data_IF_380604088937
#
_entry.id   IF_380604088937
#
_cell.length_a   1.000
_cell.length_b   1.000
_cell.length_c   1.000
_cell.angle_alpha   90.00
_cell.angle_beta   90.00
_cell.angle_gamma   90.00
#
_symmetry.space_group_name_H-M   'P 1'
#
loop_
_entity.id
_entity.type
_entity.pdbx_description
1 polymer ?
#
# COMPACT_ATOMS: atom_id res chain seq x y z
N UNK A 1 -9.65 -0.12 -13.82
CA UNK A 1 -8.79 -0.47 -12.44
C UNK A 1 -7.37 -1.43 -12.91
N UNK A 2 -6.21 -0.98 -12.66
CA UNK A 2 -5.29 -2.52 -12.26
C UNK A 2 -4.97 -2.25 -11.25
N UNK A 3 -5.32 -4.13 -11.05
CA UNK A 3 -5.15 -4.27 -9.62
C UNK A 3 -3.37 -4.88 -9.00
N UNK A 4 -2.94 -4.32 -8.21
CA UNK A 4 -1.32 -4.62 -7.85
C UNK A 4 -1.71 -6.06 -7.38
N UNK A 5 -2.20 -6.63 -6.85
CA UNK A 5 -2.23 -7.92 -6.26
C UNK A 5 -3.72 -7.83 -5.70
N UNK A 6 -3.64 -9.48 -5.70
CA UNK A 6 -5.07 -9.68 -4.96
C UNK A 6 -4.63 -10.82 -3.20
N UNK A 7 -5.39 -10.53 -2.58
CA UNK A 7 -5.30 -11.64 -1.21
C UNK A 7 -5.98 -12.48 -1.13
N UNK A 8 -5.71 -13.96 -1.38
CA UNK A 8 -6.98 -14.99 -1.36
C UNK A 8 -7.46 -14.85 0.20
N UNK A 9 -8.28 -15.55 0.66
CA UNK A 9 -9.04 -16.11 1.94
C UNK A 9 -9.47 -14.70 2.71
N UNK A 10 -8.98 -13.37 2.30
CA UNK A 10 -9.56 -12.22 2.70
C UNK A 10 -10.94 -11.53 2.62
N UNK A 11 -11.55 -11.94 4.18
CA UNK A 11 -13.17 -11.59 4.12
C UNK A 11 -13.34 -10.18 4.29
N UNK A 12 -11.95 -9.11 4.96
CA UNK A 12 -12.40 -8.07 5.48
C UNK A 12 -10.73 -7.73 5.43
N UNK A 13 -10.15 -6.79 4.96
CA UNK A 13 -9.58 -5.48 4.84
C UNK A 13 -9.22 -3.77 5.54
N UNK A 14 -8.51 -4.21 6.54
CA UNK A 14 -8.32 -2.77 7.27
C UNK A 14 -7.34 -1.99 6.45
N UNK A 15 -7.47 -1.00 6.48
CA UNK A 15 -6.48 0.34 6.40
C UNK A 15 -6.15 0.73 7.99
N UNK A 16 -4.91 0.14 7.97
CA UNK A 16 -4.33 0.11 9.79
C UNK A 16 -3.37 1.36 10.25
N UNK A 17 -3.32 2.21 9.27
CA UNK A 17 -2.75 3.35 9.26
C UNK A 17 -1.52 3.48 8.66
N UNK A 18 -0.99 4.75 8.65
CA UNK A 18 0.88 4.21 8.36
C UNK A 18 1.58 4.71 9.09
N UNK A 19 2.89 4.01 9.22
CA UNK A 19 4.04 3.98 9.81
C UNK A 19 4.82 5.74 9.87
N UNK A 20 4.55 5.78 8.40
CA UNK A 20 5.50 6.82 7.83
C UNK A 20 4.89 7.39 6.36
N UNK A 21 4.43 8.74 6.06
CA UNK A 21 4.60 9.22 4.83
C UNK A 21 4.80 10.54 4.97
N UNK A 22 5.62 10.80 3.20
CA UNK A 22 5.80 11.95 2.64
C UNK A 22 5.35 12.51 1.64
N UNK A 23 4.61 13.56 1.08
CA UNK A 23 4.17 14.32 0.09
C UNK A 23 5.23 15.04 -0.32
N UNK A 24 6.50 14.72 -1.27
CA UNK A 24 7.33 15.84 -1.53
C UNK A 24 7.08 16.77 -2.82
N UNK A 25 5.86 16.71 -3.40
CA UNK A 25 5.51 17.66 -4.77
C UNK A 25 4.08 17.31 -4.70
N UNK A 26 3.30 18.42 -4.86
CA UNK A 26 1.89 17.99 -5.45
C UNK A 26 1.90 17.38 -6.87
N UNK A 27 0.56 16.98 -6.90
CA UNK A 27 -0.51 16.48 -8.46
C UNK A 27 -1.25 17.26 -8.75
N UNK A 28 -1.04 18.01 -10.08
CA UNK A 28 -1.77 18.54 -10.73
C UNK A 28 -3.13 17.16 -11.33
N UNK A 29 -4.06 18.09 -10.93
CA UNK A 29 -5.43 17.35 -11.85
C UNK A 29 -5.07 16.75 -13.22
N UNK A 30 -5.51 15.85 -13.56
CA UNK A 30 -5.27 14.84 -14.71
C UNK A 30 -4.03 14.55 -14.98
N UNK A 31 -3.21 14.44 -13.83
CA UNK A 31 -1.65 13.74 -13.49
C UNK A 31 -1.65 12.12 -13.98
N UNK A 32 -1.08 11.37 -14.57
CA UNK A 32 -0.71 10.13 -14.83
C UNK A 32 -0.15 9.62 -13.25
N UNK A 33 -0.65 8.99 -12.66
CA UNK A 33 0.22 8.46 -11.87
C UNK A 33 0.10 6.18 -11.74
N UNK A 34 1.99 6.20 -11.15
CA UNK A 34 1.94 4.93 -11.07
C UNK A 34 2.15 4.49 -9.95
N UNK A 35 2.24 3.46 -8.99
CA UNK A 35 2.20 3.06 -7.80
C UNK A 35 3.21 1.88 -7.63
N UNK A 36 4.39 1.89 -7.06
CA UNK A 36 5.10 0.61 -6.97
C UNK A 36 4.87 0.39 -5.36
N UNK A 37 4.60 -0.78 -5.60
CA UNK A 37 4.35 -1.85 -4.13
C UNK A 37 5.43 -2.47 -3.55
N UNK A 38 6.02 -2.51 -2.63
CA UNK A 38 7.03 -3.43 -1.65
C UNK A 38 6.28 -4.16 -0.56
N UNK A 39 5.95 -5.25 -0.58
CA UNK A 39 5.86 -6.05 0.80
C UNK A 39 6.96 -6.39 1.28
N UNK A 40 7.15 -5.49 2.73
CA UNK A 40 8.36 -5.49 3.22
C UNK A 40 8.09 -6.61 4.69
N UNK A 41 6.79 -6.86 5.30
CA UNK A 41 6.54 -7.82 5.93
C UNK A 41 5.05 -8.15 6.02
N UNK A 42 4.68 -9.64 6.46
CA UNK A 42 3.65 -10.62 6.19
C UNK A 42 3.79 -10.64 7.96
N UNK A 43 2.94 -10.56 8.89
CA UNK A 43 2.66 -11.28 10.16
C UNK A 43 1.27 -11.75 10.42
N UNK A 44 1.19 -12.99 10.66
CA UNK A 44 0.22 -13.12 11.29
C UNK A 44 -0.59 -12.36 12.30
N UNK A 45 -1.66 -12.04 12.53
CA UNK A 45 -2.50 -11.17 12.80
C UNK A 45 -3.84 -12.05 13.72
N UNK A 46 -3.61 -11.86 15.43
CA UNK A 46 -4.96 -12.82 16.08
C UNK A 46 -6.09 -12.30 15.52
N UNK A 47 -7.76 -12.51 15.51
CA UNK A 47 -7.67 -14.73 15.79
C UNK A 47 -7.72 -14.99 14.86
N UNK A 48 -7.83 -14.25 13.36
CA UNK A 48 -7.53 -15.23 12.23
C UNK A 48 -7.03 -13.78 11.09
N UNK A 49 -5.77 -13.93 10.24
CA UNK A 49 -5.65 -12.96 9.24
C UNK A 49 -4.05 -12.58 9.26
N UNK A 50 -3.55 -11.33 8.61
CA UNK A 50 -1.96 -11.41 8.53
C UNK A 50 -2.50 -9.72 8.55
N UNK A 51 -1.20 -9.19 9.09
CA UNK A 51 -0.92 -7.99 8.99
C UNK A 51 0.23 -8.07 7.80
N UNK A 52 0.23 -6.69 6.96
CA UNK A 52 1.13 -6.08 6.27
C UNK A 52 1.48 -5.50 6.37
N UNK A 53 2.94 -5.13 6.30
CA UNK A 53 3.76 -3.53 5.76
C UNK A 53 4.62 -3.30 4.23
N UNK A 54 3.90 -2.58 3.96
CA UNK A 54 3.61 -2.11 2.45
C UNK A 54 4.53 -1.03 2.12
N UNK A 55 6.01 -1.03 1.60
CA UNK A 55 6.21 0.24 0.62
C UNK A 55 5.84 0.71 -0.19
N UNK A 56 4.85 1.61 -0.29
CA UNK A 56 3.90 2.74 -1.59
C UNK A 56 5.14 3.93 -1.91
N UNK A 57 5.74 3.60 -2.96
CA UNK A 57 6.58 4.93 -4.07
C UNK A 57 5.77 5.50 -5.08
N UNK A 58 4.38 6.31 -5.13
CA UNK A 58 4.04 6.78 -5.97
C UNK A 58 4.70 8.21 -7.10
N UNK A 59 4.80 7.45 -8.74
CA UNK A 59 5.59 8.46 -8.71
C UNK A 59 4.29 9.22 -10.20
N UNK A 60 4.97 10.52 -10.31
CA UNK A 60 3.49 11.01 -11.38
C UNK A 60 4.84 10.33 -12.94
N UNK A 61 3.64 10.97 -13.91
CA UNK A 61 4.29 10.91 -15.75
C UNK A 61 5.34 12.05 -15.37
N UNK A 62 6.70 11.76 -16.14
CA UNK A 62 7.64 12.95 -16.19
C UNK A 62 7.48 13.74 -15.71
N UNK A 63 8.39 12.85 -14.25
CA UNK A 63 8.77 13.46 -12.80
C UNK A 63 9.98 12.97 -12.41
N UNK A 64 11.34 13.33 -12.09
CA UNK A 64 12.23 12.99 -11.36
C UNK A 64 12.06 12.38 -10.28
N UNK A 65 11.02 12.28 -9.33
CA UNK A 65 11.32 12.20 -7.76
C UNK A 65 9.76 11.90 -8.25
N UNK A 66 9.70 10.71 -7.04
CA UNK A 66 8.41 10.58 -6.59
C UNK A 66 7.39 11.56 -6.10
N UNK A 67 6.59 11.21 -6.68
CA UNK A 67 5.43 12.33 -5.44
C UNK A 67 5.07 12.10 -4.28
N UNK A 68 4.90 10.91 -3.80
CA UNK A 68 4.64 10.34 -2.85
C UNK A 68 5.33 9.11 -2.14
N UNK A 69 5.71 9.25 -1.05
CA UNK A 69 6.44 7.34 -0.44
C UNK A 69 6.23 7.55 1.05
N UNK A 70 4.92 5.71 0.94
CA UNK A 70 4.62 5.87 2.43
C UNK A 70 5.15 4.49 2.88
N UNK A 71 4.82 4.31 4.29
CA UNK A 71 4.65 2.66 4.85
C UNK A 71 3.57 2.66 5.54
N UNK A 72 2.46 1.75 4.81
CA UNK A 72 1.16 1.44 4.95
C UNK A 72 1.25 0.15 5.85
N UNK A 73 0.47 0.06 6.76
CA UNK A 73 -0.45 -0.87 7.51
C UNK A 73 -1.62 -1.65 6.90
N UNK A 74 -1.50 -2.55 6.50
CA UNK A 74 -2.95 -3.57 6.33
C UNK A 74 -3.46 -4.49 7.22
N UNK A 75 -4.25 -4.98 7.56
CA UNK A 75 -4.49 -5.97 8.26
C UNK A 75 -5.96 -6.31 7.71
N UNK A 76 -5.46 -7.69 7.06
CA UNK A 76 -6.53 -8.68 6.31
C UNK A 76 -7.23 -9.73 7.28
N UNK A 77 -8.39 -9.89 7.94
CA UNK A 77 -9.11 -10.87 8.44
C UNK A 77 -9.30 -12.11 7.58
N UNK A 78 -9.34 -13.35 8.73
CA UNK A 78 -9.63 -14.43 7.34
C UNK A 78 -8.65 -14.99 6.21
N UNK A 79 -7.51 -14.03 6.35
CA UNK A 79 -6.46 -14.36 5.26
C UNK A 79 -5.50 -15.56 5.78
N UNK A 80 -4.96 -16.81 4.83
CA UNK A 80 -3.99 -17.36 5.89
C UNK A 80 -2.85 -16.65 5.83
N UNK A 81 -2.21 -16.80 7.19
CA UNK A 81 -0.58 -16.51 7.13
C UNK A 81 0.06 -17.39 6.29
#
# INVERSE_FOLDING_TARGET
FEAAFDIEGARMGVNYGLNRVRFMSPVPVGSRLRARLTLLACEPAAPDGVQMTWQATIEREGADKPVCVAESLTRNYGAPA
#
